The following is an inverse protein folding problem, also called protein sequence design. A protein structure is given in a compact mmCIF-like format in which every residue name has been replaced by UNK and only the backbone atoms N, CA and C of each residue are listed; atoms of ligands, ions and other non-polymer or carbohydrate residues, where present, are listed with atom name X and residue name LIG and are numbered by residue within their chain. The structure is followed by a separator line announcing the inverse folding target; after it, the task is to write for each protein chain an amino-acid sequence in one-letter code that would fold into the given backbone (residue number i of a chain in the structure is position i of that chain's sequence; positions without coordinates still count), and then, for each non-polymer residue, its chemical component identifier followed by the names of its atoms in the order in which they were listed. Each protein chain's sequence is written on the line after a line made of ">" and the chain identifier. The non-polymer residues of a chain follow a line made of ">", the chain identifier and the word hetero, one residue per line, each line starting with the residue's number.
data_IF_719170751343
#
_entry.id   IF_719170751343
#
_cell.length_a   1.000
_cell.length_b   1.000
_cell.length_c   1.000
_cell.angle_alpha   90.00
_cell.angle_beta   90.00
_cell.angle_gamma   90.00
#
_symmetry.space_group_name_H-M   'P 1'
#
loop_
_entity.id
_entity.type
_entity.pdbx_description
1 polymer ?
#
# COMPACT_ATOMS: atom_id res chain seq x y z
N UNK A 1 52.48 -15.51 -17.49
CA UNK A 1 52.14 -14.01 -18.14
C UNK A 1 50.62 -14.40 -18.72
N UNK A 2 49.77 -13.89 -17.98
CA UNK A 2 48.80 -13.83 -18.26
C UNK A 2 47.93 -12.69 -17.90
N UNK A 3 47.70 -11.66 -18.35
CA UNK A 3 46.64 -10.57 -18.14
C UNK A 3 45.74 -10.53 -18.02
N UNK A 4 44.82 -10.53 -16.72
CA UNK A 4 43.52 -10.76 -16.60
C UNK A 4 43.18 -9.60 -17.32
N UNK A 5 41.67 -9.34 -17.92
CA UNK A 5 41.07 -8.25 -18.28
C UNK A 5 39.57 -8.42 -17.36
N UNK A 6 39.31 -7.10 -16.39
CA UNK A 6 38.80 -6.96 -15.93
C UNK A 6 37.62 -5.86 -16.20
N UNK A 7 36.15 -6.42 -17.08
CA UNK A 7 35.37 -6.20 -17.17
C UNK A 7 34.54 -5.92 -15.78
N UNK A 8 35.23 -4.02 -15.39
CA UNK A 8 33.96 -3.62 -14.26
C UNK A 8 33.08 -2.76 -15.31
N UNK A 9 31.78 -3.71 -15.43
CA UNK A 9 30.33 -2.58 -15.37
C UNK A 9 30.04 -2.63 -14.11
N UNK A 10 30.10 -0.75 -14.12
CA UNK A 10 29.71 -0.10 -13.24
C UNK A 10 27.80 0.10 -13.31
N UNK A 11 26.79 -0.38 -13.27
CA UNK A 11 25.82 0.09 -13.62
C UNK A 11 25.57 1.21 -12.46
N UNK A 12 25.94 2.50 -13.36
CA UNK A 12 25.69 3.51 -12.54
C UNK A 12 24.23 4.18 -13.40
N UNK A 13 23.07 4.47 -12.40
CA UNK A 13 22.03 4.37 -12.85
C UNK A 13 22.18 6.24 -13.55
N UNK A 14 20.92 6.15 -14.87
CA UNK A 14 21.38 7.06 -15.48
C UNK A 14 20.57 8.39 -14.71
N UNK A 15 20.03 8.29 -13.80
CA UNK A 15 20.30 9.68 -13.28
C UNK A 15 21.39 10.77 -12.92
N UNK A 16 22.78 10.18 -13.38
CA UNK A 16 24.07 10.56 -12.96
C UNK A 16 24.15 12.06 -13.91
N UNK A 17 24.61 13.02 -13.62
CA UNK A 17 25.10 14.25 -14.75
C UNK A 17 25.89 13.91 -15.94
N UNK A 18 24.64 14.55 -17.18
CA UNK A 18 25.47 15.09 -18.49
C UNK A 18 25.73 15.74 -17.82
N UNK A 19 27.11 16.70 -18.16
CA UNK A 19 27.49 17.87 -18.83
C UNK A 19 26.78 17.52 -19.86
N UNK A 20 26.44 19.22 -19.78
CA UNK A 20 26.07 19.89 -21.65
C UNK A 20 26.62 20.69 -21.80
N UNK A 21 27.89 20.58 -22.83
CA UNK A 21 29.03 21.47 -23.24
C UNK A 21 28.15 22.53 -23.99
N UNK A 22 28.30 23.52 -23.69
CA UNK A 22 27.69 25.07 -23.53
C UNK A 22 27.51 25.87 -25.28
N UNK A 23 26.78 25.45 -25.86
CA UNK A 23 26.51 26.00 -27.49
C UNK A 23 24.95 26.32 -27.65
N UNK A 24 24.67 27.91 -27.61
CA UNK A 24 23.16 28.00 -28.40
C UNK A 24 22.20 28.68 -27.44
N UNK A 25 22.41 30.01 -27.51
CA UNK A 25 21.07 30.78 -27.28
C UNK A 25 19.53 30.15 -27.47
N UNK A 26 19.00 29.28 -26.58
CA UNK A 26 17.88 28.31 -26.73
C UNK A 26 16.40 29.87 -25.86
N UNK A 27 15.60 29.90 -26.74
CA UNK A 27 14.31 30.51 -25.23
C UNK A 27 13.73 29.91 -24.55
N UNK A 28 13.55 30.84 -23.49
CA UNK A 28 13.52 30.43 -22.16
C UNK A 28 12.15 29.29 -22.16
N UNK A 29 12.11 27.90 -21.33
CA UNK A 29 10.90 27.42 -21.20
C UNK A 29 10.26 28.09 -20.50
N UNK A 30 8.98 28.06 -20.82
CA UNK A 30 7.25 28.65 -20.30
C UNK A 30 7.49 28.53 -18.62
N UNK A 31 7.72 29.60 -17.74
CA UNK A 31 7.58 29.41 -16.71
C UNK A 31 6.47 28.58 -16.19
N UNK A 32 7.16 27.66 -15.27
CA UNK A 32 6.05 27.14 -14.72
C UNK A 32 5.10 28.43 -13.60
N UNK A 33 3.68 28.04 -13.88
CA UNK A 33 2.83 29.17 -12.79
C UNK A 33 2.92 29.17 -11.65
N UNK A 34 4.12 30.11 -11.07
CA UNK A 34 4.06 30.29 -9.85
C UNK A 34 2.50 30.85 -9.26
N UNK A 35 1.56 29.62 -8.91
CA UNK A 35 0.48 30.12 -8.65
C UNK A 35 0.52 31.04 -7.44
N UNK A 36 0.50 32.39 -7.34
CA UNK A 36 0.32 33.08 -6.10
C UNK A 36 -1.10 32.02 -5.07
N UNK A 37 -0.84 31.55 -4.68
CA UNK A 37 -1.89 30.53 -3.64
C UNK A 37 -2.81 31.84 -2.90
N UNK A 38 -3.61 32.50 -3.47
CA UNK A 38 -4.38 33.28 -3.10
C UNK A 38 -5.56 32.35 -2.10
N UNK A 39 -5.33 32.74 -0.49
CA UNK A 39 -5.81 32.37 -0.15
C UNK A 39 -7.70 31.44 -0.11
N UNK A 40 -7.38 30.94 -0.27
CA UNK A 40 -8.76 29.66 -0.90
C UNK A 40 -9.16 28.94 0.98
N UNK A 41 -10.10 29.13 1.12
CA UNK A 41 -10.11 28.77 2.63
C UNK A 41 -10.29 26.97 1.92
N UNK A 42 -9.40 26.55 3.36
CA UNK A 42 -9.29 25.04 2.90
C UNK A 42 -10.08 24.25 2.43
N UNK A 43 -10.48 23.27 1.56
CA UNK A 43 -11.36 22.66 0.89
C UNK A 43 -11.91 21.79 1.93
N UNK A 44 -13.26 21.02 2.23
CA UNK A 44 -13.42 20.07 3.35
C UNK A 44 -12.15 18.58 3.99
N UNK A 45 -11.56 18.12 1.81
CA UNK A 45 -11.07 17.16 2.10
C UNK A 45 -9.44 17.35 2.30
N UNK A 46 -9.04 19.02 2.63
CA UNK A 46 -7.82 19.29 3.12
C UNK A 46 -7.64 19.45 4.17
N UNK A 47 -8.65 19.08 5.22
CA UNK A 47 -9.15 19.57 7.09
C UNK A 47 -9.17 18.43 7.29
N UNK A 48 -9.71 17.14 6.33
CA UNK A 48 -10.15 15.73 6.53
C UNK A 48 -8.89 14.92 6.36
N UNK A 49 -8.18 15.12 5.19
CA UNK A 49 -6.74 14.38 5.09
C UNK A 49 -5.81 14.95 4.66
N UNK A 50 -5.37 15.91 5.17
CA UNK A 50 -3.35 16.98 5.17
C UNK A 50 -2.87 16.11 4.32
N UNK A 51 -1.99 16.56 3.47
CA UNK A 51 -0.82 16.22 3.26
C UNK A 51 0.13 16.17 4.16
N UNK A 52 1.04 15.99 4.33
CA UNK A 52 2.32 15.64 5.39
C UNK A 52 2.99 17.06 5.47
N UNK A 53 3.55 18.21 6.35
CA UNK A 53 3.52 19.02 5.98
C UNK A 53 5.25 18.94 6.14
N UNK A 54 5.88 17.94 6.31
CA UNK A 54 7.05 17.55 6.06
C UNK A 54 7.51 17.06 4.47
N UNK A 55 6.52 16.50 4.14
CA UNK A 55 6.80 16.11 2.24
C UNK A 55 7.49 17.28 1.46
N UNK A 56 8.27 16.89 1.05
CA UNK A 56 9.02 17.22 -0.31
C UNK A 56 9.11 16.68 -1.52
N UNK A 57 8.93 17.44 -2.90
CA UNK A 57 8.87 16.40 -3.98
C UNK A 57 10.73 15.92 -3.65
N UNK A 58 10.61 14.83 -4.25
CA UNK A 58 11.94 14.22 -4.25
C UNK A 58 12.78 14.67 -5.05
N UNK A 59 14.53 15.25 -4.74
CA UNK A 59 15.63 14.87 -5.41
C UNK A 59 15.65 14.46 -6.54
N UNK A 60 16.29 15.35 -7.75
CA UNK A 60 16.90 14.60 -8.76
C UNK A 60 17.72 13.29 -8.38
N UNK A 61 18.25 13.40 -8.00
CA UNK A 61 19.61 11.94 -6.81
C UNK A 61 18.35 11.10 -6.50
N UNK A 62 18.72 10.22 -6.68
CA UNK A 62 18.05 9.10 -6.16
C UNK A 62 18.62 8.79 -4.84
N UNK A 63 17.32 8.79 -3.60
CA UNK A 63 17.79 8.76 -2.37
C UNK A 63 18.67 7.42 -2.23
N UNK A 64 19.11 7.98 -0.98
CA UNK A 64 20.41 7.51 -0.23
C UNK A 64 20.15 5.89 -0.29
N UNK A 65 21.03 5.01 -0.94
CA UNK A 65 21.30 3.37 -0.73
C UNK A 65 19.30 3.32 -1.24
N UNK A 66 18.56 3.82 -2.35
CA UNK A 66 17.55 3.42 -2.72
C UNK A 66 17.59 1.86 -2.76
N UNK A 67 18.10 1.22 -4.21
CA UNK A 67 18.34 -0.07 -4.03
C UNK A 67 18.44 -1.10 -2.96
N UNK A 68 19.29 -0.27 -2.11
CA UNK A 68 19.63 -1.07 -0.64
C UNK A 68 18.08 -1.37 0.31
N UNK A 69 17.48 -0.01 0.50
CA UNK A 69 16.29 0.16 1.37
C UNK A 69 15.47 -1.10 1.08
N UNK A 70 15.12 -0.80 -0.41
CA UNK A 70 14.24 -1.76 -1.17
C UNK A 70 14.35 -3.13 -0.49
N UNK A 71 15.89 -3.66 -0.91
CA UNK A 71 16.17 -4.84 -0.54
C UNK A 71 16.14 -5.30 1.11
N UNK A 72 16.30 -4.46 1.82
CA UNK A 72 16.30 -4.57 2.99
C UNK A 72 14.61 -4.22 3.71
N UNK A 73 14.19 -3.53 2.92
CA UNK A 73 12.45 -3.11 3.37
C UNK A 73 11.78 -5.20 3.01
N UNK A 74 11.95 -5.38 2.24
CA UNK A 74 11.50 -6.86 1.89
C UNK A 74 12.00 -7.74 2.53
N UNK A 75 13.26 -7.82 2.97
CA UNK A 75 13.78 -8.57 3.91
C UNK A 75 13.32 -8.07 5.28
N UNK A 76 12.85 -7.09 5.99
CA UNK A 76 12.14 -7.16 7.16
C UNK A 76 10.77 -7.58 7.23
N UNK A 77 10.39 -7.40 6.41
CA UNK A 77 8.82 -8.56 6.26
C UNK A 77 8.87 -10.00 6.39
N UNK A 78 9.52 -10.07 5.05
CA UNK A 78 10.03 -11.83 4.92
C UNK A 78 10.23 -11.98 6.70
N UNK A 79 11.62 -11.41 7.29
CA UNK A 79 12.36 -12.04 8.76
C UNK A 79 11.00 -11.36 9.57
N UNK A 80 9.76 -10.70 10.01
CA UNK A 80 9.06 -10.56 10.60
C UNK A 80 7.64 -11.93 10.26
N UNK A 81 7.57 -12.43 9.47
CA UNK A 81 6.20 -13.63 8.81
C UNK A 81 7.30 -14.99 9.17
N UNK A 82 8.75 -15.02 8.95
CA UNK A 82 9.49 -15.91 9.40
C UNK A 82 9.32 -15.81 10.70
N UNK A 83 9.58 -15.00 11.52
CA UNK A 83 9.84 -14.80 13.39
C UNK A 83 8.68 -15.38 13.73
N UNK A 84 6.96 -14.93 13.01
CA UNK A 84 5.78 -15.59 12.78
C UNK A 84 5.65 -16.67 13.07
N UNK A 85 5.94 -17.53 11.63
CA UNK A 85 6.08 -19.03 11.27
C UNK A 85 6.47 -19.36 12.91
N UNK A 86 7.98 -19.10 12.88
CA UNK A 86 8.76 -19.94 14.18
C UNK A 86 8.57 -20.12 15.75
N UNK A 87 7.48 -18.63 15.93
CA UNK A 87 6.74 -18.46 17.54
C UNK A 87 5.89 -19.66 17.10
N UNK A 88 5.23 -19.73 15.64
CA UNK A 88 3.41 -20.68 15.70
C UNK A 88 4.20 -22.12 16.11
N UNK A 89 5.15 -22.32 15.51
CA UNK A 89 5.56 -23.36 16.02
C UNK A 89 6.39 -23.58 17.38
N UNK A 90 6.77 -22.68 17.80
CA UNK A 90 7.61 -22.62 19.46
C UNK A 90 6.00 -22.58 20.02
N UNK A 91 4.56 -21.99 20.12
CA UNK A 91 3.77 -22.25 20.96
C UNK A 91 3.03 -23.70 20.70
N UNK A 92 3.46 -24.12 19.84
CA UNK A 92 2.48 -25.32 19.26
C UNK A 92 1.19 -25.15 18.68
N UNK A 93 0.97 -23.75 18.01
CA UNK A 93 0.10 -23.90 17.10
C UNK A 93 0.05 -24.53 15.98
N UNK A 94 1.09 -25.01 14.93
CA UNK A 94 1.67 -25.77 14.34
C UNK A 94 2.50 -26.97 14.77
N UNK A 95 1.60 -28.32 14.42
CA UNK A 95 2.15 -29.37 14.98
C UNK A 95 3.64 -29.35 13.85
N UNK A 96 4.35 -30.39 14.01
CA UNK A 96 5.29 -30.72 13.03
C UNK A 96 4.84 -32.04 12.40
N UNK A 97 4.54 -31.90 11.33
CA UNK A 97 3.51 -33.03 10.07
C UNK A 97 2.23 -31.96 9.60
N UNK A 98 1.96 -30.58 9.87
CA UNK A 98 0.78 -29.77 9.20
C UNK A 98 -0.30 -29.76 10.32
N UNK A 99 -0.53 -30.06 11.31
CA UNK A 99 -1.74 -30.07 11.94
C UNK A 99 -1.69 -28.78 12.48
N UNK A 100 -2.56 -27.86 12.64
CA UNK A 100 -3.60 -26.85 13.24
C UNK A 100 -3.87 -26.78 14.83
N UNK A 101 -3.27 -26.47 16.11
CA UNK A 101 -4.23 -26.32 17.04
C UNK A 101 -4.94 -25.08 17.17
N UNK A 102 -5.89 -25.57 17.32
CA UNK A 102 -7.57 -24.77 17.72
C UNK A 102 -7.24 -23.90 19.06
N UNK A 103 -6.20 -22.65 19.10
CA UNK A 103 -5.82 -21.95 19.91
C UNK A 103 -5.94 -20.43 19.60
N UNK A 104 -7.56 -19.57 19.05
CA UNK A 104 -7.24 -19.15 18.35
C UNK A 104 -7.00 -17.59 19.55
N UNK A 105 -6.70 -17.42 20.35
CA UNK A 105 -6.07 -16.19 21.12
C UNK A 105 -4.93 -16.09 20.99
N UNK A 106 -4.11 -17.14 21.22
CA UNK A 106 -2.71 -17.56 20.75
C UNK A 106 -2.17 -16.95 19.52
N UNK A 107 -3.01 -17.65 18.62
CA UNK A 107 -2.96 -17.70 16.77
C UNK A 107 -2.91 -15.94 17.35
N UNK A 108 -3.86 -15.14 17.18
CA UNK A 108 -3.97 -13.69 17.46
C UNK A 108 -2.51 -12.86 17.90
N UNK A 109 -2.82 -13.64 19.30
CA UNK A 109 -1.18 -12.57 19.71
C UNK A 109 0.07 -13.42 18.81
N UNK A 110 0.49 -14.25 18.64
CA UNK A 110 1.43 -14.39 17.21
C UNK A 110 1.42 -14.06 16.19
N UNK A 111 0.39 -14.07 15.22
CA UNK A 111 0.25 -12.99 14.48
C UNK A 111 0.13 -11.69 14.40
N UNK A 112 -0.27 -11.20 15.33
CA UNK A 112 -0.22 -9.66 15.67
C UNK A 112 1.27 -9.10 15.55
N UNK A 113 2.33 -9.99 16.29
CA UNK A 113 3.60 -9.30 16.67
C UNK A 113 4.65 -9.05 15.19
N UNK A 114 4.00 -9.40 14.00
CA UNK A 114 4.31 -9.29 12.95
C UNK A 114 4.59 -7.90 12.84
N UNK A 115 3.67 -7.34 13.59
CA UNK A 115 3.44 -5.35 13.31
C UNK A 115 4.41 -5.30 14.06
N UNK A 116 4.61 -4.74 15.32
CA UNK A 116 5.80 -4.13 15.71
C UNK A 116 7.20 -4.59 15.37
N UNK A 117 7.31 -5.47 14.78
CA UNK A 117 8.64 -6.04 14.27
C UNK A 117 8.52 -5.44 12.39
N UNK A 118 7.49 -5.17 12.20
CA UNK A 118 7.57 -4.51 10.83
C UNK A 118 7.98 -3.22 11.19
N UNK A 119 6.76 -2.54 12.12
CA UNK A 119 7.25 -1.21 12.44
C UNK A 119 8.56 -0.78 12.66
N UNK A 120 9.11 -1.29 13.39
CA UNK A 120 10.16 -1.26 14.25
C UNK A 120 11.19 -1.58 12.66
N UNK A 121 11.38 -2.42 12.20
CA UNK A 121 12.20 -2.60 10.97
C UNK A 121 12.17 -1.70 9.86
N UNK A 122 10.94 -1.27 9.44
CA UNK A 122 10.72 -0.26 8.86
C UNK A 122 11.62 1.13 8.80
N UNK A 123 11.10 1.87 10.66
CA UNK A 123 11.52 3.05 11.38
C UNK A 123 13.18 2.84 11.12
N UNK A 124 13.98 1.73 11.72
CA UNK A 124 15.47 1.19 11.19
C UNK A 124 15.85 1.71 9.84
N UNK A 125 15.10 0.94 9.22
CA UNK A 125 15.54 1.44 7.72
C UNK A 125 15.63 2.44 7.43
N UNK A 126 14.76 3.53 7.47
CA UNK A 126 14.64 4.89 6.98
C UNK A 126 15.45 5.50 7.98
N UNK A 127 15.44 5.70 9.10
CA UNK A 127 16.38 6.35 9.66
C UNK A 127 17.67 6.22 9.51
N UNK A 128 18.00 5.13 9.78
CA UNK A 128 19.37 4.44 9.63
C UNK A 128 20.00 4.63 7.97
N UNK A 129 19.82 3.76 7.47
CA UNK A 129 19.66 3.36 5.95
C UNK A 129 19.30 4.53 4.65
N UNK A 130 18.25 5.07 5.09
CA UNK A 130 17.90 6.30 4.45
C UNK A 130 18.70 7.96 4.35
N UNK A 131 18.97 7.75 6.35
CA UNK A 131 19.09 8.67 6.39
C UNK A 131 18.19 9.74 6.66
N UNK A 132 17.21 9.70 6.91
CA UNK A 132 15.63 10.31 7.04
C UNK A 132 15.04 10.45 8.29
N UNK A 133 13.94 11.70 8.66
CA UNK A 133 12.71 11.45 9.57
C UNK A 133 11.97 10.44 8.53
N UNK A 134 11.14 9.79 9.72
CA UNK A 134 10.35 9.29 8.66
C UNK A 134 8.97 9.11 8.80
N UNK A 135 8.54 9.97 7.47
CA UNK A 135 7.33 10.82 8.05
C UNK A 135 6.61 10.19 7.37
N UNK A 136 5.92 8.70 7.31
CA UNK A 136 5.10 8.23 6.77
C UNK A 136 4.36 7.68 7.40
N UNK A 137 5.32 7.03 8.88
CA UNK A 137 4.17 7.16 10.56
C UNK A 137 3.92 8.50 11.54
N UNK A 138 4.39 9.68 11.06
CA UNK A 138 4.62 10.71 11.71
C UNK A 138 3.36 10.94 11.98
N UNK A 139 3.03 12.37 12.57
CA UNK A 139 1.60 13.34 12.21
C UNK A 139 0.91 12.71 13.25
N UNK A 140 1.31 13.13 14.90
CA UNK A 140 0.43 12.58 15.47
C UNK A 140 -1.25 12.63 16.15
N UNK A 141 -1.86 14.09 15.59
CA UNK A 141 -2.83 13.72 15.75
C UNK A 141 -3.49 14.07 14.25
N UNK A 142 -2.70 13.88 13.22
CA UNK A 142 -3.35 13.80 11.28
C UNK A 142 -3.57 11.93 11.27
N UNK A 143 -2.68 11.02 12.13
CA UNK A 143 -1.95 9.84 12.09
C UNK A 143 -3.91 9.32 12.59
N UNK A 144 -4.15 9.35 13.76
CA UNK A 144 -5.54 9.23 14.29
C UNK A 144 -6.72 9.68 13.11
N UNK A 145 -6.94 10.98 12.99
CA UNK A 145 -7.52 11.36 11.84
C UNK A 145 -7.53 10.54 10.68
N UNK A 146 -6.66 10.30 9.75
CA UNK A 146 -6.77 9.43 8.99
C UNK A 146 -6.24 7.84 8.77
N UNK A 147 -6.47 7.12 9.74
CA UNK A 147 -6.54 6.12 10.20
C UNK A 147 -8.11 5.86 10.28
N UNK A 148 -8.80 6.49 11.16
CA UNK A 148 -10.11 6.58 11.42
C UNK A 148 -11.13 6.47 9.87
N UNK A 149 -10.54 8.35 9.11
CA UNK A 149 -11.17 7.99 8.12
C UNK A 149 -11.26 6.45 6.91
N UNK A 150 -9.80 6.09 7.26
CA UNK A 150 -9.12 4.77 6.57
C UNK A 150 -10.71 3.69 6.81
N UNK A 151 -10.51 3.32 8.15
CA UNK A 151 -11.08 2.64 8.69
C UNK A 151 -12.69 2.71 8.02
N UNK A 152 -13.10 3.91 8.06
CA UNK A 152 -14.62 4.22 7.72
C UNK A 152 -14.54 3.57 6.30
N UNK A 153 -13.55 4.34 5.88
CA UNK A 153 -13.79 4.25 4.43
C UNK A 153 -13.83 3.24 4.06
N UNK A 154 -13.02 1.55 4.30
CA UNK A 154 -13.09 0.74 4.22
C UNK A 154 -14.06 -0.10 4.42
N UNK A 155 -14.74 0.01 5.49
CA UNK A 155 -15.64 -0.43 6.35
C UNK A 155 -16.99 -0.49 5.12
N UNK A 156 -16.94 1.06 4.90
CA UNK A 156 -18.29 1.66 3.98
C UNK A 156 -18.02 1.06 2.71
N UNK A 157 -16.93 0.94 1.70
CA UNK A 157 -16.79 0.44 0.53
C UNK A 157 -17.24 -0.84 0.61
N UNK A 158 -16.55 -1.75 1.49
CA UNK A 158 -16.94 -3.19 1.43
C UNK A 158 -18.35 -3.14 1.57
N UNK A 159 -19.02 -2.37 2.95
CA UNK A 159 -20.66 -2.54 2.83
C UNK A 159 -21.30 -2.07 1.93
N UNK A 160 -20.36 -0.98 0.70
CA UNK A 160 -21.29 -1.46 0.13
C UNK A 160 -21.64 -2.15 -1.38
N UNK A 161 -20.13 -3.09 -1.60
CA UNK A 161 -20.12 -4.13 -2.73
C UNK A 161 -21.11 -5.38 -2.18
N UNK A 162 -20.94 -5.27 -0.44
CA UNK A 162 -22.07 -6.22 0.38
C UNK A 162 -23.49 -5.88 -0.24
N UNK A 163 -24.03 -4.44 -0.02
CA UNK A 163 -25.14 -4.22 -0.36
C UNK A 163 -25.81 -4.70 -1.73
N UNK A 164 -24.85 -4.51 -2.86
CA UNK A 164 -24.77 -4.68 -3.98
C UNK A 164 -25.00 -5.76 -4.35
N UNK A 165 -24.38 -6.79 -3.87
CA UNK A 165 -24.16 -8.06 -3.90
C UNK A 165 -25.73 -8.78 -3.63
N UNK A 166 -25.98 -8.41 -2.53
CA UNK A 166 -27.32 -9.05 -2.04
C UNK A 166 -28.59 -8.33 -2.64
N UNK A 167 -29.04 -7.23 -3.07
CA UNK A 167 -29.82 -6.42 -4.34
C UNK A 167 -29.71 -7.02 -5.15
N UNK A 168 -28.75 -7.73 -5.68
CA UNK A 168 -28.78 -8.29 -7.06
C UNK A 168 -28.84 -10.06 -6.52
N UNK A 169 -29.10 -10.50 -5.72
CA UNK A 169 -29.46 -11.93 -5.02
C UNK A 169 -28.41 -12.98 -4.99
N UNK A 170 -27.10 -11.76 -5.04
CA UNK A 170 -25.81 -13.03 -4.79
C UNK A 170 -25.73 -13.21 -3.60
N UNK A 171 -25.18 -12.19 -2.32
CA UNK A 171 -25.15 -12.59 -1.02
C UNK A 171 -26.58 -12.33 0.08
N UNK A 172 -26.46 -14.13 0.22
CA UNK A 172 -27.77 -14.46 1.68
C UNK A 172 -26.97 -14.71 2.65
N UNK A 173 -27.37 -14.13 4.08
CA UNK A 173 -27.25 -14.49 5.23
C UNK A 173 -28.18 -15.29 5.40
N UNK A 174 -27.35 -16.45 6.14
CA UNK A 174 -27.61 -17.91 6.26
C UNK A 174 -27.68 -17.93 8.03
N UNK A 175 -26.53 -17.31 8.90
CA UNK A 175 -26.60 -17.23 9.84
C UNK A 175 -26.03 -15.80 10.78
N UNK A 176 -26.23 -16.02 12.10
CA UNK A 176 -25.69 -14.78 12.58
C UNK A 176 -25.18 -14.87 14.20
N UNK A 177 -23.55 -15.34 14.19
CA UNK A 177 -23.57 -15.64 15.52
C UNK A 177 -21.74 -15.06 15.60
N UNK A 178 -20.96 -15.53 17.12
CA UNK A 178 -19.95 -15.54 17.07
C UNK A 178 -19.48 -16.46 16.79
N UNK A 179 -18.34 -16.39 16.19
CA UNK A 179 -17.36 -17.27 16.29
C UNK A 179 -15.90 -17.30 16.09
N UNK A 180 -14.84 -18.27 16.19
CA UNK A 180 -13.58 -17.33 15.96
C UNK A 180 -12.97 -17.07 14.78
N UNK A 181 -13.64 -16.69 13.25
CA UNK A 181 -13.62 -15.76 12.57
C UNK A 181 -13.48 -14.90 12.45
N UNK A 182 -14.15 -13.93 13.61
CA UNK A 182 -13.87 -12.72 13.82
C UNK A 182 -12.75 -12.33 14.07
N UNK A 183 -12.15 -12.84 14.60
CA UNK A 183 -10.56 -13.02 15.40
C UNK A 183 -9.83 -13.20 14.62
N UNK A 184 -9.90 -14.05 13.21
CA UNK A 184 -9.36 -14.30 12.01
C UNK A 184 -9.64 -13.20 11.29
N UNK A 185 -10.09 -12.18 10.88
CA UNK A 185 -10.65 -11.05 10.11
C UNK A 185 -10.12 -10.44 10.78
N UNK A 186 -10.19 -9.75 11.96
CA UNK A 186 -9.32 -9.10 12.66
C UNK A 186 -8.14 -8.76 12.63
N UNK A 187 -7.28 -10.05 12.67
CA UNK A 187 -6.19 -10.74 12.55
C UNK A 187 -5.55 -10.16 11.25
N UNK A 188 -6.37 -10.37 10.30
CA UNK A 188 -5.65 -10.42 8.65
C UNK A 188 -5.66 -9.04 8.76
N UNK A 189 -6.64 -8.09 8.75
CA UNK A 189 -6.64 -7.00 8.44
C UNK A 189 -5.54 -6.18 9.38
N UNK A 190 -5.67 -6.43 10.31
CA UNK A 190 -4.69 -5.54 11.35
C UNK A 190 -3.04 -5.65 10.72
N UNK A 191 -2.75 -7.05 10.39
CA UNK A 191 -1.90 -7.62 10.24
C UNK A 191 -1.32 -7.05 8.65
N UNK A 192 -2.39 -7.03 7.68
CA UNK A 192 -1.86 -7.08 6.40
C UNK A 192 -1.61 -5.59 5.76
N UNK A 193 -2.98 -5.08 6.66
CA UNK A 193 -2.61 -3.37 7.08
C UNK A 193 -1.47 -2.36 7.24
N UNK A 194 -0.80 -3.42 8.18
CA UNK A 194 0.59 -2.62 8.92
C UNK A 194 2.00 -3.28 7.93
N UNK A 195 1.75 -4.67 7.83
CA UNK A 195 2.91 -5.11 6.74
C UNK A 195 3.29 -5.09 5.62
N UNK A 196 1.68 -4.83 4.76
CA UNK A 196 1.82 -4.92 3.48
C UNK A 196 2.14 -3.45 2.97
N UNK A 197 1.24 -2.84 3.70
CA UNK A 197 1.45 -0.83 3.21
C UNK A 197 2.26 -0.46 3.97
N UNK A 198 3.21 -1.52 4.91
CA UNK A 198 4.58 -0.52 4.99
C UNK A 198 5.71 -0.70 3.72
N UNK A 199 5.10 -2.48 3.31
CA UNK A 199 6.25 -2.84 2.27
C UNK A 199 5.53 -2.09 1.08
N UNK A 200 4.85 -2.28 0.63
CA UNK A 200 4.09 -1.32 -0.81
C UNK A 200 3.97 -0.53 -1.11
N UNK A 201 3.78 0.65 -0.09
CA UNK A 201 3.48 2.10 -0.49
C UNK A 201 4.73 2.53 0.65
N UNK A 202 5.29 1.82 1.72
CA UNK A 202 6.23 2.98 2.58
C UNK A 202 7.57 2.68 2.16
N UNK A 203 7.77 1.17 1.30
CA UNK A 203 9.35 1.45 0.72
C UNK A 203 8.99 1.15 -0.71
N UNK A 204 7.89 0.66 -1.76
CA UNK A 204 8.22 0.11 -2.78
C UNK A 204 7.95 1.14 -3.83
N UNK A 205 6.47 1.88 -3.09
CA UNK A 205 5.99 3.12 -4.12
C UNK A 205 6.88 4.39 -4.06
N UNK A 206 7.06 4.52 -3.13
CA UNK A 206 7.93 5.42 -2.07
C UNK A 206 9.39 6.19 -3.00
N UNK A 207 9.90 4.62 -3.26
CA UNK A 207 11.91 4.16 -3.88
C UNK A 207 11.44 4.63 -5.10
N UNK A 208 10.52 3.84 -5.67
CA UNK A 208 10.01 3.81 -7.08
C UNK A 208 9.81 5.09 -7.74
N UNK A 209 8.57 5.66 -6.87
CA UNK A 209 8.53 6.97 -7.05
C UNK A 209 9.28 8.19 -7.04
N UNK A 210 10.13 7.79 -6.21
CA UNK A 210 11.91 8.59 -6.06
C UNK A 210 12.69 8.55 -7.78
N UNK A 211 12.56 7.09 -8.53
CA UNK A 211 13.02 7.06 -9.48
C UNK A 211 12.20 7.39 -10.88
N UNK A 212 10.96 6.32 -10.87
CA UNK A 212 10.13 6.95 -11.74
C UNK A 212 8.90 7.36 -11.90
N UNK A 213 9.20 8.38 -10.93
CA UNK A 213 7.65 9.15 -10.96
C UNK A 213 6.22 8.25 -10.35
N UNK A 214 5.34 9.29 -10.25
CA UNK A 214 4.24 8.74 -9.50
C UNK A 214 3.29 7.60 -10.30
N UNK A 215 2.96 7.66 -11.77
CA UNK A 215 2.75 7.06 -12.76
C UNK A 215 2.63 5.53 -12.34
N UNK A 216 4.11 5.93 -12.78
CA UNK A 216 4.99 4.27 -13.03
C UNK A 216 5.10 3.68 -11.74
N UNK A 217 5.43 4.38 -10.95
CA UNK A 217 5.66 3.68 -9.25
C UNK A 217 4.43 3.35 -9.18
N UNK A 218 2.97 3.76 -8.86
CA UNK A 218 1.76 3.14 -8.51
C UNK A 218 1.29 1.73 -10.25
N UNK A 219 1.70 1.92 -11.10
CA UNK A 219 1.17 0.94 -11.93
C UNK A 219 2.25 -0.40 -11.31
N UNK A 220 3.24 -0.44 -11.42
CA UNK A 220 4.39 -1.38 -11.19
C UNK A 220 4.70 -1.92 -9.09
N UNK A 221 3.79 -0.98 -8.55
CA UNK A 221 3.19 -1.55 -7.40
C UNK A 221 2.06 -2.16 -7.47
N UNK A 222 0.87 -1.91 -7.90
CA UNK A 222 -0.41 -2.27 -7.82
C UNK A 222 -0.42 -3.34 -8.64
N UNK A 223 0.46 -3.81 -9.80
CA UNK A 223 0.54 -4.88 -10.54
C UNK A 223 1.36 -5.98 -9.69
N UNK A 224 2.65 -5.63 -8.85
CA UNK A 224 3.36 -6.56 -7.42
C UNK A 224 2.33 -6.89 -6.67
N UNK A 225 1.28 -6.18 -6.29
CA UNK A 225 0.48 -6.42 -5.25
C UNK A 225 -0.44 -7.40 -4.95
N UNK A 226 -1.20 -7.20 -6.94
CA UNK A 226 -2.46 -8.49 -7.30
C UNK A 226 -1.31 -9.75 -7.49
N UNK A 227 -0.02 -9.74 -8.45
CA UNK A 227 0.90 -10.86 -8.60
C UNK A 227 1.30 -11.42 -7.29
N UNK A 228 1.63 -10.52 -6.09
CA UNK A 228 2.39 -11.20 -5.00
C UNK A 228 0.56 -12.18 -4.52
N UNK A 229 -0.57 -11.72 -4.58
CA UNK A 229 -1.69 -12.52 -4.18
C UNK A 229 -1.48 -14.04 -4.46
N UNK A 230 -0.97 -14.33 -5.80
CA UNK A 230 -0.78 -15.25 -6.69
C UNK A 230 -0.52 -16.65 -5.79
N UNK A 231 0.08 -16.11 -4.82
CA UNK A 231 1.12 -17.36 -3.62
C UNK A 231 -0.31 -18.28 -2.44
N UNK A 232 -1.32 -17.24 -2.87
CA UNK A 232 -2.36 -18.04 -2.04
C UNK A 232 -3.38 -19.43 -2.66
N UNK A 233 -3.89 -20.14 -1.26
CA UNK A 233 -4.25 -21.53 -1.98
C UNK A 233 -5.39 -21.36 -3.05
N UNK A 234 -5.67 -20.54 -3.13
CA UNK A 234 -7.11 -20.56 -3.60
C UNK A 234 -7.18 -19.20 -4.66
N UNK A 235 -6.15 -18.78 -4.78
CA UNK A 235 -5.80 -17.35 -5.99
C UNK A 235 -5.77 -18.14 -7.26
N UNK A 236 -6.80 -17.31 -8.09
CA UNK A 236 -6.61 -16.90 -9.28
C UNK A 236 -5.89 -15.72 -10.39
N UNK A 237 -5.80 -15.91 -11.84
CA UNK A 237 -5.50 -14.75 -12.35
C UNK A 237 -5.84 -13.56 -12.49
N UNK A 238 -7.17 -13.69 -12.38
CA UNK A 238 -8.51 -12.67 -12.32
C UNK A 238 -8.60 -12.13 -10.82
N UNK A 239 -8.44 -12.75 -9.91
CA UNK A 239 -8.39 -12.16 -8.93
C UNK A 239 -7.08 -11.55 -8.24
N UNK A 240 -5.69 -11.91 -9.06
CA UNK A 240 -5.22 -11.00 -8.66
C UNK A 240 -5.06 -10.11 -9.77
N UNK A 241 -5.61 -9.73 -10.92
CA UNK A 241 -6.12 -8.63 -11.51
C UNK A 241 -6.92 -7.62 -11.14
N UNK A 242 -7.70 -8.21 -10.54
CA UNK A 242 -9.00 -7.45 -9.31
C UNK A 242 -8.46 -6.82 -8.23
N UNK A 243 -6.98 -7.41 -7.93
CA UNK A 243 -6.60 -6.94 -6.35
C UNK A 243 -5.79 -5.63 -6.93
N UNK A 244 -5.14 -5.91 -7.77
CA UNK A 244 -4.39 -4.63 -8.46
C UNK A 244 -4.73 -3.52 -8.84
N UNK A 245 -5.90 -3.75 -9.52
CA UNK A 245 -6.71 -2.86 -10.09
C UNK A 245 -7.86 -2.07 -8.89
N UNK A 246 -7.98 -2.73 -7.81
CA UNK A 246 -8.85 -2.38 -6.67
C UNK A 246 -8.30 -1.74 -5.38
N UNK A 247 -7.77 -2.51 -4.72
CA UNK A 247 -6.28 -2.12 -3.95
C UNK A 247 -5.60 -1.90 -4.55
N UNK A 248 -4.88 -2.31 -5.19
CA UNK A 248 -3.40 -2.04 -5.74
C UNK A 248 -3.51 -0.06 -6.24
N UNK A 249 -4.10 0.22 -6.73
CA UNK A 249 -5.05 1.59 -7.04
C UNK A 249 -5.10 2.46 -6.64
N UNK A 250 -6.29 1.81 -5.93
CA UNK A 250 -7.08 2.73 -4.06
C UNK A 250 -5.40 2.75 -2.81
N UNK A 251 -5.31 1.71 -2.49
CA UNK A 251 -4.18 1.82 -1.29
C UNK A 251 -3.12 3.14 -1.67
N UNK A 252 -2.29 2.83 -3.06
CA UNK A 252 -1.71 3.62 -3.43
C UNK A 252 -1.99 5.26 -3.69
N UNK A 253 -3.26 5.07 -3.68
CA UNK A 253 -3.71 6.79 -4.19
C UNK A 253 -4.11 7.63 -2.71
N UNK A 254 -4.34 6.77 -1.62
CA UNK A 254 -4.37 6.78 -0.18
C UNK A 254 -3.07 7.65 0.27
N UNK A 255 -2.15 6.80 -0.59
CA UNK A 255 -0.55 7.26 0.54
C UNK A 255 -0.15 8.18 -0.70
N UNK A 256 -0.72 8.36 -1.34
CA UNK A 256 -0.23 9.32 -2.54
C UNK A 256 -0.55 10.70 -2.27
N UNK A 257 -1.88 10.53 -1.65
CA UNK A 257 -2.99 11.69 -1.32
C UNK A 257 -2.47 12.44 -0.15
N UNK A 258 -1.64 11.75 1.55
CA UNK A 258 -1.50 12.09 2.46
C UNK A 258 0.29 12.00 2.79
N UNK A 259 0.69 10.54 1.88
CA UNK A 259 2.60 11.11 2.55
C UNK A 259 2.49 10.38 3.42
N UNK A 260 1.61 9.92 4.41
CA UNK A 260 1.57 9.04 5.23
C UNK A 260 1.00 7.45 4.97
N UNK A 261 1.27 6.72 6.12
CA UNK A 261 0.67 5.02 5.46
C UNK A 261 -1.20 5.29 6.42
N UNK A 262 -1.41 6.02 7.28
CA UNK A 262 -2.14 5.85 8.18
C UNK A 262 -3.76 5.61 7.72
N UNK A 263 -3.89 6.31 6.39
CA UNK A 263 -5.44 6.04 5.90
C UNK A 263 -5.12 5.11 5.06
N UNK A 264 -4.64 4.27 4.18
CA UNK A 264 -4.39 3.27 3.64
C UNK A 264 -3.79 2.05 4.67
N UNK A 265 -3.43 2.09 5.74
CA UNK A 265 -3.02 0.86 6.72
C UNK A 265 -4.53 1.09 7.16
N UNK A 266 -5.90 1.84 7.81
CA UNK A 266 -6.89 2.05 8.11
C UNK A 266 -8.29 1.76 6.89
N UNK A 267 -7.74 1.50 5.82
CA UNK A 267 -9.01 0.93 4.71
C UNK A 267 -8.63 -0.40 4.61
N UNK A 268 -7.21 -0.53 4.65
CA UNK A 268 -7.15 -2.13 4.64
C UNK A 268 -7.44 -3.13 5.36
N UNK A 269 -6.88 -2.56 6.97
CA UNK A 269 -7.46 -3.40 8.01
C UNK A 269 -9.16 -3.36 8.22
N UNK A 270 -9.77 -2.54 7.65
CA UNK A 270 -11.23 -2.56 7.82
C UNK A 270 -11.69 -3.19 6.40
N UNK A 271 -11.40 -3.08 5.37
CA UNK A 271 -11.32 -3.76 4.68
C UNK A 271 -11.68 -5.40 4.75
N UNK A 272 -10.62 -5.92 4.98
CA UNK A 272 -10.16 -7.26 5.50
C UNK A 272 -10.93 -8.23 6.79
N UNK A 273 -10.99 -6.94 7.66
CA UNK A 273 -12.11 -6.97 8.63
C UNK A 273 -13.24 -7.23 8.33
N UNK A 274 -13.73 -6.26 7.38
CA UNK A 274 -15.32 -6.27 7.74
C UNK A 274 -15.22 -7.60 6.27
N UNK A 275 -14.91 -7.82 5.27
CA UNK A 275 -14.81 -8.93 4.45
C UNK A 275 -15.01 -10.26 5.18
N UNK A 276 -14.09 -10.20 6.10
CA UNK A 276 -13.80 -11.66 6.16
C UNK A 276 -14.58 -11.84 7.82
N UNK A 277 -14.32 -11.01 8.39
CA UNK A 277 -14.22 -11.39 10.19
C UNK A 277 -15.98 -10.94 10.14
N UNK A 278 -16.88 -9.82 9.14
CA UNK A 278 -17.83 -9.60 9.57
C UNK A 278 -19.18 -10.19 8.97
N UNK A 279 -18.63 -10.28 7.55
CA UNK A 279 -19.33 -10.78 6.37
C UNK A 279 -19.11 -12.40 5.68
N UNK A 280 -18.29 -12.78 6.93
CA UNK A 280 -18.08 -14.27 6.12
C UNK A 280 -17.63 -14.64 5.04
N UNK A 281 -16.94 -13.63 3.90
CA UNK A 281 -16.06 -13.88 2.72
C UNK A 281 -14.65 -14.52 3.00
N UNK A 282 -14.23 -14.68 2.31
CA UNK A 282 -12.94 -15.09 1.64
C UNK A 282 -12.09 -14.18 2.11
N UNK A 283 -10.59 -14.38 1.82
CA UNK A 283 -10.01 -12.98 2.29
C UNK A 283 -8.71 -12.95 1.22
N UNK A 284 -8.95 -12.46 0.10
CA UNK A 284 -7.78 -12.89 -1.01
C UNK A 284 -7.28 -14.37 -1.12
N UNK A 285 -8.07 -15.58 -0.90
CA UNK A 285 -7.94 -16.87 -1.54
C UNK A 285 -7.26 -17.41 -0.53
N UNK A 286 -7.64 -17.10 0.96
CA UNK A 286 -6.66 -17.40 2.07
C UNK A 286 -7.33 -18.81 2.40
N UNK A 287 -8.79 -19.23 2.36
CA UNK A 287 -9.82 -20.31 2.81
C UNK A 287 -10.36 -19.81 4.30
N UNK A 288 -10.42 -18.31 4.41
CA UNK A 288 -10.98 -18.30 5.82
C UNK A 288 -12.32 -17.42 5.87
N UNK A 289 -13.21 -18.18 5.22
CA UNK A 289 -14.29 -17.34 5.03
C UNK A 289 -15.51 -17.57 5.91
N UNK A 290 -15.12 -17.74 7.19
CA UNK A 290 -16.12 -17.54 8.58
C UNK A 290 -15.70 -16.38 9.36
N UNK A 291 -16.76 -15.53 9.42
CA UNK A 291 -17.34 -14.00 10.04
C UNK A 291 -18.63 -14.10 11.21
N UNK A 292 -18.85 -12.89 11.62
CA UNK A 292 -20.38 -12.73 12.78
C UNK A 292 -21.29 -13.15 11.55
N UNK A 293 -21.31 -12.69 10.48
CA UNK A 293 -22.58 -13.58 9.38
C UNK A 293 -22.08 -14.47 8.54
N UNK A 294 -22.56 -15.86 9.14
CA UNK A 294 -22.39 -16.81 8.08
C UNK A 294 -23.32 -16.44 6.65
N UNK A 295 -22.54 -16.45 5.42
CA UNK A 295 -22.95 -16.15 4.49
C UNK A 295 -22.81 -17.18 3.23
N UNK A 296 -23.81 -17.03 2.16
CA UNK A 296 -23.99 -17.97 1.27
C UNK A 296 -23.56 -16.87 -0.20
N UNK A 297 -22.62 -17.60 -1.21
CA UNK A 297 -22.46 -16.74 -2.15
C UNK A 297 -23.46 -17.62 -2.88
N UNK A 298 -23.84 -17.08 -4.14
CA UNK A 298 -25.13 -17.50 -5.29
C UNK A 298 -24.32 -17.07 -6.91
N UNK A 299 -24.14 -17.49 -7.53
CA UNK A 299 -24.26 -16.84 -9.25
C UNK A 299 -22.94 -16.62 -9.40
N UNK A 300 -22.31 -16.48 -10.73
CA UNK A 300 -20.95 -16.42 -11.36
C UNK A 300 -19.92 -16.11 -10.89
N UNK A 301 -18.74 -16.36 -10.63
CA UNK A 301 -17.71 -16.24 -10.06
C UNK A 301 -16.92 -15.38 -10.22
N UNK A 302 -17.48 -14.20 -11.30
CA UNK A 302 -16.95 -12.73 -11.94
C UNK A 302 -18.15 -11.72 -10.97
N UNK A 303 -19.23 -12.58 -10.16
CA UNK A 303 -20.19 -11.54 -9.80
C UNK A 303 -19.75 -11.66 -8.14
N UNK A 304 -19.44 -13.18 -7.68
CA UNK A 304 -18.95 -13.40 -6.21
C UNK A 304 -17.59 -13.66 -5.47
N UNK A 305 -16.78 -13.11 -6.76
CA UNK A 305 -15.25 -13.37 -6.57
C UNK A 305 -14.94 -14.74 -6.76
N UNK A 306 -15.85 -15.84 -6.78
CA UNK A 306 -15.50 -17.28 -6.96
C UNK A 306 -14.34 -17.63 -5.02
N UNK A 307 -13.70 -18.23 -5.49
CA UNK A 307 -13.01 -19.58 -4.27
C UNK A 307 -12.01 -17.81 -3.92
N UNK A 308 -11.65 -16.74 -4.27
CA UNK A 308 -10.57 -15.65 -4.11
C UNK A 308 -11.27 -14.59 -3.32
N UNK A 309 -13.19 -14.83 -3.12
CA UNK A 309 -13.44 -14.04 -2.21
C UNK A 309 -13.79 -12.45 -2.82
N UNK A 310 -14.97 -11.93 -2.16
CA UNK A 310 -15.51 -10.96 -3.04
C UNK A 310 -15.00 -9.44 -3.60
N UNK A 311 -13.55 -9.55 -2.87
CA UNK A 311 -12.67 -8.43 -3.55
C UNK A 311 -12.32 -8.65 -5.13
N UNK A 312 -12.35 -10.28 -5.50
CA UNK A 312 -12.83 -10.08 -6.77
C UNK A 312 -13.55 -10.53 -7.64
N UNK A 313 -14.98 -9.88 -6.90
CA UNK A 313 -15.83 -9.51 -8.11
C UNK A 313 -16.02 -8.22 -8.78
N UNK A 314 -16.74 -7.81 -9.95
CA UNK A 314 -16.83 -6.82 -10.57
C UNK A 314 -17.28 -5.54 -10.16
N UNK A 315 -18.03 -6.11 -9.12
CA UNK A 315 -18.08 -4.86 -8.22
C UNK A 315 -17.34 -4.22 -6.97
N UNK A 316 -16.61 -5.28 -6.77
CA UNK A 316 -15.52 -5.00 -5.87
C UNK A 316 -14.22 -3.73 -6.60
N UNK A 317 -14.24 -4.56 -7.74
CA UNK A 317 -13.50 -3.71 -8.71
C UNK A 317 -13.92 -2.41 -9.38
N UNK A 318 -14.91 -2.33 -9.14
CA UNK A 318 -15.47 -1.00 -10.27
C UNK A 318 -15.86 -0.03 -8.93
N UNK A 319 -16.08 -0.26 -7.91
CA UNK A 319 -16.18 0.72 -6.76
C UNK A 319 -14.92 1.23 -6.37
N UNK A 320 -14.00 0.60 -6.06
CA UNK A 320 -12.79 0.92 -5.43
C UNK A 320 -11.83 1.04 -6.31
N UNK A 321 -11.53 0.95 -7.80
CA UNK A 321 -10.94 1.53 -9.04
C UNK A 321 -11.93 3.15 -9.22
N UNK A 322 -13.01 3.12 -8.92
CA UNK A 322 -13.96 4.76 -9.24
C UNK A 322 -13.09 5.59 -7.83
N UNK A 323 -13.33 4.77 -6.76
CA UNK A 323 -12.96 5.25 -5.40
C UNK A 323 -11.69 5.91 -5.65
N UNK A 324 -10.80 4.90 -5.93
CA UNK A 324 -8.94 5.39 -5.95
C UNK A 324 -8.57 6.32 -7.10
N UNK A 325 -9.81 6.06 -8.38
CA UNK A 325 -9.58 7.66 -9.31
C UNK A 325 -10.13 8.87 -8.81
N UNK A 326 -11.24 8.73 -8.35
CA UNK A 326 -11.18 9.75 -7.40
C UNK A 326 -10.26 10.66 -7.12
N UNK A 327 -9.40 9.49 -5.84
CA UNK A 327 -8.36 10.07 -5.00
C UNK A 327 -7.47 10.90 -5.74
N UNK A 328 -6.68 10.02 -7.11
CA UNK A 328 -6.09 10.31 -7.40
C UNK A 328 -6.13 11.28 -8.63
N UNK A 329 -7.16 11.75 -9.24
CA UNK A 329 -7.22 12.98 -9.31
C UNK A 329 -8.01 14.21 -8.26
N UNK A 330 -7.53 14.12 -7.09
CA UNK A 330 -7.42 15.21 -6.25
C UNK A 330 -5.86 14.90 -5.81
N UNK A 331 -5.03 14.31 -5.73
CA UNK A 331 -3.34 13.91 -5.83
C UNK A 331 -2.86 14.98 -6.93
N UNK A 332 -3.69 14.66 -8.47
CA UNK A 332 -3.04 15.59 -8.91
C UNK A 332 -3.32 17.09 -8.98
N UNK A 333 -4.86 17.23 -8.74
CA UNK A 333 -5.39 18.94 -8.16
C UNK A 333 -4.45 19.65 -7.56
N UNK A 334 -4.16 18.66 -6.29
CA UNK A 334 -2.86 18.97 -5.11
C UNK A 334 -1.67 19.25 -5.58
N UNK A 335 -1.44 19.17 -7.22
CA UNK A 335 0.15 19.39 -7.09
C UNK A 335 0.91 18.42 -6.28
N UNK A 336 0.51 17.24 -6.37
CA UNK A 336 1.35 15.74 -5.53
C UNK A 336 1.89 15.09 -6.56
N UNK A 337 1.73 14.98 -7.92
CA UNK A 337 2.05 14.31 -8.93
C UNK A 337 3.74 14.37 -8.59
N UNK A 338 4.56 13.12 -9.01
CA UNK A 338 5.89 13.52 -8.96
C UNK A 338 6.26 13.31 -10.13
N UNK A 339 6.99 14.07 -11.35
CA UNK A 339 7.65 13.24 -12.28
C UNK A 339 8.66 12.62 -12.31
N UNK A 340 9.06 12.06 -12.94
CA UNK A 340 10.83 10.68 -13.22
C UNK A 340 11.71 11.51 -12.90
N UNK A 341 12.87 10.84 -12.26
CA UNK A 341 14.01 12.04 -12.17
C UNK A 341 14.59 12.78 -12.96
N UNK A 342 14.49 12.16 -14.34
CA UNK A 342 15.14 12.55 -15.63
C UNK A 342 14.67 14.29 -15.95
N UNK A 343 12.99 14.32 -15.71
CA UNK A 343 12.38 15.35 -16.02
C UNK A 343 12.14 16.60 -14.93
N UNK A 344 12.81 15.70 -13.83
CA UNK A 344 13.08 16.91 -12.41
C UNK A 344 14.20 18.13 -12.70
N UNK A 345 14.15 18.99 -11.98
CA UNK A 345 15.21 20.42 -12.36
C UNK A 345 16.69 19.76 -11.59
N UNK A 346 17.55 20.12 -11.90
CA UNK A 346 18.92 20.31 -10.91
C UNK A 346 18.32 21.00 -9.36
N UNK A 347 18.98 19.98 -8.30
CA UNK A 347 19.11 20.36 -7.24
C UNK A 347 19.20 21.67 -6.89
N UNK A 348 20.22 22.61 -6.92
CA UNK A 348 20.82 23.79 -7.10
C UNK A 348 19.62 24.62 -7.98
N UNK A 349 18.63 24.54 -8.41
CA UNK A 349 17.51 25.29 -8.77
C UNK A 349 16.62 25.02 -8.27
N UNK A 350 16.18 24.17 -7.02
CA UNK A 350 15.33 24.16 -6.10
C UNK A 350 16.01 25.07 -4.79
N UNK A 351 16.30 25.07 -4.73
CA UNK A 351 17.64 25.44 -3.41
C UNK A 351 17.84 27.25 -3.52
N UNK A 352 17.89 27.64 -4.71
CA UNK A 352 17.71 28.86 -5.05
C UNK A 352 17.31 30.04 -4.15
N UNK A 353 17.36 31.10 -4.06
CA UNK A 353 17.21 32.37 -2.99
C UNK A 353 15.50 32.23 -3.55
N UNK A 354 14.49 31.90 -1.98
CA UNK A 354 13.19 32.46 -2.52
C UNK A 354 12.91 33.65 -2.37
N UNK A 355 12.42 34.15 -3.65
CA UNK A 355 11.78 35.51 -3.90
C UNK A 355 11.69 36.02 -2.73
N UNK A 356 11.87 37.44 -1.73
CA UNK A 356 11.54 38.22 -0.91
C UNK A 356 10.35 38.48 -0.64
#
# INVERSE_FOLDING_TARGET
>A
MLKAVGAGSSWRGRCGDRQVGNTGVMNAPASFPTSSAASRAPRLLDRLVPVSPQWRIPPRKAERLGWLQLLLGILVVLGAQIFVGLLAVATGLVRHGGGAVARPGVAFIVAISAVPLTVLGYWLLVRFVGGRPVIELGGRGAALRELLAGLAMGALLMGAVIAVLALLGSYHVVDVGWNTGILVGLQAGIVAGFTEEILVRGVMLRLIEGWLGTWWALAITAAFFGAAHLGNPQATVFGAVAIALEAGILLGACYLLTRRLWLAIGLHAAWNFVQGGIFGSDISGTGSGRGLIEARFTGPDLLTGGAMGIEASVVAVVLCTAAGVAMLLAVRRRGLVVPPCWHRPPQAALDGPQPA
#
